data_IF_424351231727
#
_entry.id   IF_424351231727
#
_cell.length_a   1.000
_cell.length_b   1.000
_cell.length_c   1.000
_cell.angle_alpha   90.00
_cell.angle_beta   90.00
_cell.angle_gamma   90.00
#
_symmetry.space_group_name_H-M   'P 1'
#
loop_
_entity.id
_entity.type
_entity.pdbx_description
1 polymer ?
#
# COMPACT_ATOMS: atom_id res chain seq x y z
N UNK A 1 4.81 40.52 3.82
CA UNK A 1 5.39 38.67 4.37
C UNK A 1 4.46 38.81 5.91
N UNK A 2 3.57 38.36 5.69
CA UNK A 2 3.30 37.34 7.46
C UNK A 2 2.98 36.34 7.14
N UNK A 3 3.77 35.62 7.79
CA UNK A 3 3.61 33.76 7.71
C UNK A 3 2.69 33.59 8.80
N UNK A 4 1.33 33.28 8.78
CA UNK A 4 0.31 32.79 9.34
C UNK A 4 0.63 31.16 9.41
N UNK A 5 1.40 30.72 10.52
CA UNK A 5 1.22 28.89 10.67
C UNK A 5 -0.16 29.19 11.30
N UNK A 6 -1.37 28.93 10.74
CA UNK A 6 -3.06 28.48 11.72
C UNK A 6 -2.84 26.82 11.07
N UNK A 7 -2.37 26.22 12.67
CA UNK A 7 -3.16 25.60 13.46
C UNK A 7 -4.11 23.99 12.77
N UNK A 8 -3.63 22.92 13.38
CA UNK A 8 -4.23 21.67 12.89
C UNK A 8 -5.79 21.71 13.02
N UNK A 9 -6.12 21.75 12.82
CA UNK A 9 -7.85 21.33 13.36
C UNK A 9 -8.14 20.11 12.42
N UNK A 10 -7.70 19.25 13.02
CA UNK A 10 -7.80 17.53 12.18
C UNK A 10 -8.88 16.98 12.45
N UNK A 11 -9.75 17.24 11.35
CA UNK A 11 -11.05 16.29 11.17
C UNK A 11 -11.02 15.80 10.07
N UNK A 12 -10.10 14.72 9.42
CA UNK A 12 -10.99 13.83 8.74
C UNK A 12 -11.04 12.06 9.25
N UNK A 13 -11.86 11.64 10.10
CA UNK A 13 -12.50 10.38 10.28
C UNK A 13 -13.38 10.00 8.91
N UNK A 14 -12.71 9.16 8.22
CA UNK A 14 -12.94 7.67 7.87
C UNK A 14 -12.61 6.58 8.02
N UNK A 15 -13.27 5.23 8.58
CA UNK A 15 -12.84 4.09 8.85
C UNK A 15 -12.58 3.27 7.07
N UNK A 16 -11.45 2.78 7.19
CA UNK A 16 -11.27 1.64 6.14
C UNK A 16 -12.21 1.27 5.37
N UNK A 17 -11.35 1.31 4.02
CA UNK A 17 -11.62 0.71 2.80
C UNK A 17 -10.62 -0.52 2.00
N UNK A 18 -10.62 -1.52 2.44
CA UNK A 18 -9.29 -2.17 2.10
C UNK A 18 -9.36 -3.06 0.85
N UNK A 19 -8.87 -2.87 0.24
CA UNK A 19 -7.92 -4.05 -0.60
C UNK A 19 -8.46 -3.44 -2.45
N UNK A 20 -7.35 -3.12 -2.94
CA UNK A 20 -7.14 -2.32 -4.23
C UNK A 20 -6.07 -3.68 -4.46
N UNK A 21 -6.81 -4.43 -5.45
CA UNK A 21 -5.90 -5.57 -6.31
C UNK A 21 -5.16 -5.13 -7.23
N UNK A 22 -4.28 -5.72 -7.81
CA UNK A 22 -3.21 -5.15 -8.82
C UNK A 22 -3.90 -5.37 -9.89
N UNK A 23 -3.94 -4.76 -11.18
CA UNK A 23 -4.16 -4.97 -12.29
C UNK A 23 -2.91 -5.95 -12.93
N UNK A 24 -3.26 -7.36 -12.92
CA UNK A 24 -2.42 -8.85 -13.69
C UNK A 24 -2.46 -7.80 -15.18
N UNK A 25 -0.94 -8.01 -15.41
CA UNK A 25 -0.96 -7.56 -17.28
C UNK A 25 -0.21 -9.51 -17.77
N UNK A 26 -0.97 -9.08 -18.86
CA UNK A 26 -0.53 -10.51 -19.93
C UNK A 26 1.10 -10.45 -19.71
N UNK A 27 1.73 -9.13 -19.71
CA UNK A 27 3.36 -9.50 -19.50
C UNK A 27 4.05 -10.03 -18.23
N UNK A 28 2.88 -10.29 -17.50
CA UNK A 28 3.50 -10.68 -16.39
C UNK A 28 3.55 -11.99 -16.07
N UNK A 29 3.16 -12.32 -17.54
CA UNK A 29 3.43 -13.96 -17.45
C UNK A 29 4.26 -14.72 -18.81
N UNK A 30 4.90 -13.54 -19.06
CA UNK A 30 5.89 -13.68 -20.16
C UNK A 30 7.41 -13.94 -19.81
N UNK A 31 7.59 -15.08 -19.86
CA UNK A 31 9.59 -15.77 -19.37
C UNK A 31 10.35 -14.73 -20.19
N UNK A 32 9.64 -14.55 -21.80
CA UNK A 32 10.52 -13.75 -22.59
C UNK A 32 11.11 -12.20 -22.14
N UNK A 33 10.07 -11.82 -21.12
CA UNK A 33 10.29 -10.31 -20.60
C UNK A 33 11.14 -10.56 -19.26
N UNK A 34 11.76 -9.27 -19.10
CA UNK A 34 12.27 -9.20 -17.63
C UNK A 34 11.24 -8.61 -17.09
N UNK A 35 11.12 -9.06 -16.02
CA UNK A 35 10.05 -8.69 -14.83
C UNK A 35 11.37 -8.04 -13.62
N UNK A 36 11.41 -7.02 -13.12
CA UNK A 36 12.49 -6.60 -12.25
C UNK A 36 11.20 -6.28 -10.92
N UNK A 37 12.05 -6.69 -9.94
CA UNK A 37 11.45 -6.76 -8.56
C UNK A 37 10.79 -5.23 -8.13
N UNK A 38 9.82 -4.76 -7.51
CA UNK A 38 9.18 -3.95 -7.00
C UNK A 38 8.54 -4.08 -5.88
N UNK A 39 8.36 -2.41 -5.57
CA UNK A 39 7.95 -2.24 -4.18
C UNK A 39 6.10 -3.11 -3.98
N UNK A 40 5.54 -3.54 -4.50
CA UNK A 40 4.36 -4.42 -4.95
C UNK A 40 4.47 -5.99 -4.30
N UNK A 41 5.66 -6.50 -5.07
CA UNK A 41 5.61 -7.51 -4.81
C UNK A 41 6.17 -8.18 -3.53
N UNK A 42 7.57 -7.24 -3.05
CA UNK A 42 7.60 -6.60 -1.76
C UNK A 42 6.72 -6.93 -0.80
N UNK A 43 5.67 -5.88 -1.02
CA UNK A 43 4.27 -6.12 -0.12
C UNK A 43 3.99 -6.93 0.23
N UNK A 44 3.55 -7.67 -1.26
CA UNK A 44 2.73 -8.90 -1.46
C UNK A 44 2.72 -9.78 -0.64
N UNK A 45 4.41 -9.79 -0.53
CA UNK A 45 4.80 -11.34 0.30
C UNK A 45 4.99 -11.18 1.76
N UNK A 46 4.71 -9.63 2.65
CA UNK A 46 5.01 -9.57 4.08
C UNK A 46 3.26 -9.61 3.90
N UNK A 47 2.62 -8.57 3.19
CA UNK A 47 0.93 -8.24 3.71
C UNK A 47 0.07 -9.18 5.30
N UNK A 48 0.74 -10.26 5.10
CA UNK A 48 -0.15 -11.28 5.30
C UNK A 48 0.71 -11.75 6.53
N UNK A 49 1.67 -11.56 6.90
CA UNK A 49 2.81 -11.67 8.31
C UNK A 49 1.44 -11.06 9.37
N UNK A 50 1.16 -11.80 10.27
CA UNK A 50 0.19 -11.60 11.65
C UNK A 50 1.59 -11.20 12.91
N UNK A 51 0.85 -10.28 13.83
CA UNK A 51 1.03 -10.01 14.84
C UNK A 51 1.17 -11.23 15.77
N UNK A 52 1.79 -11.74 16.27
CA UNK A 52 1.71 -12.72 17.25
C UNK A 52 1.12 -12.30 18.71
N UNK A 53 0.92 -11.10 19.34
CA UNK A 53 0.14 -10.35 20.17
C UNK A 53 -1.14 -10.34 20.11
N UNK A 54 -1.48 -9.75 18.61
CA UNK A 54 -3.00 -10.04 18.65
C UNK A 54 -3.68 -11.03 17.47
N UNK A 55 -5.04 -11.50 18.28
CA UNK A 55 -5.61 -12.80 17.51
C UNK A 55 -6.60 -12.34 15.87
N UNK A 56 -6.41 -12.94 15.04
CA UNK A 56 -6.46 -13.02 13.56
C UNK A 56 -8.17 -12.94 13.95
#
# INVERSE_FOLDING_TARGET
MLNSESITENQNPTVYKASVGREVSASDFDDSIVDPIDDFEVFEHIKDIHDPEHPL
#
